data_IF_537494901122
#
_entry.id   IF_537494901122
#
_cell.length_a   1.000
_cell.length_b   1.000
_cell.length_c   1.000
_cell.angle_alpha   90.00
_cell.angle_beta   90.00
_cell.angle_gamma   90.00
#
_symmetry.space_group_name_H-M   'P 1'
#
loop_
_entity.id
_entity.type
_entity.pdbx_description
1 polymer ?
#
# COMPACT_ATOMS: atom_id res chain seq x y z
N UNK A 1 12.80 -18.90 -6.77
CA UNK A 1 12.11 -17.93 -5.45
C UNK A 1 10.67 -19.02 -5.19
N UNK A 2 11.46 -19.68 -3.79
CA UNK A 2 9.91 -20.49 -2.95
C UNK A 2 9.55 -19.41 -2.46
N UNK A 3 8.07 -19.72 -2.54
CA UNK A 3 7.14 -18.70 -1.53
C UNK A 3 7.13 -18.84 -0.28
N UNK A 4 7.12 -20.17 -0.03
CA UNK A 4 7.21 -20.75 1.67
C UNK A 4 8.73 -20.51 2.26
N UNK A 5 10.10 -19.85 1.38
CA UNK A 5 10.96 -19.36 1.85
C UNK A 5 11.22 -18.38 1.94
N UNK A 6 9.92 -16.98 1.30
CA UNK A 6 10.06 -15.73 1.56
C UNK A 6 9.68 -14.98 3.33
N UNK A 7 10.93 -14.67 3.74
CA UNK A 7 10.43 -13.71 5.09
C UNK A 7 10.72 -12.07 4.60
N UNK A 8 9.11 -11.65 4.49
CA UNK A 8 9.22 -10.33 4.60
C UNK A 8 10.19 -9.35 5.79
N UNK A 9 10.75 -8.43 5.06
CA UNK A 9 11.35 -7.51 6.25
C UNK A 9 10.42 -6.64 6.21
N UNK A 10 10.23 -6.43 7.96
CA UNK A 10 8.98 -4.97 8.52
C UNK A 10 9.55 -4.51 9.60
N UNK A 11 9.09 -3.29 9.12
CA UNK A 11 10.08 -2.20 10.14
C UNK A 11 9.70 -0.59 9.88
N UNK A 12 9.66 0.19 10.88
CA UNK A 12 9.55 1.87 10.52
C UNK A 12 10.67 1.78 9.97
N UNK A 13 10.04 3.41 8.73
CA UNK A 13 11.34 3.65 8.67
C UNK A 13 12.87 3.86 8.65
N UNK A 14 13.13 3.97 9.92
CA UNK A 14 13.99 4.38 10.45
C UNK A 14 14.94 2.93 10.48
N UNK A 15 14.71 1.81 10.23
CA UNK A 15 14.62 0.39 10.28
C UNK A 15 15.77 0.62 8.74
N UNK A 16 15.51 0.83 8.19
CA UNK A 16 15.96 1.00 6.45
C UNK A 16 17.38 1.82 6.44
N UNK A 17 18.02 1.03 5.91
CA UNK A 17 19.68 2.06 5.40
C UNK A 17 18.89 3.08 4.57
N UNK A 18 19.41 3.87 3.73
CA UNK A 18 19.27 5.14 3.32
C UNK A 18 19.51 4.36 1.89
N UNK A 19 20.02 3.53 1.33
CA UNK A 19 20.09 2.62 0.05
C UNK A 19 19.13 1.91 -0.25
N UNK A 20 18.18 1.33 0.96
CA UNK A 20 16.97 0.68 1.02
C UNK A 20 16.21 1.42 0.64
N UNK A 21 15.64 2.78 1.25
CA UNK A 21 14.72 3.67 0.92
C UNK A 21 14.76 4.61 -0.44
N UNK A 22 16.59 4.57 -0.82
CA UNK A 22 16.83 4.60 -2.02
C UNK A 22 15.19 3.66 -3.40
N UNK A 23 16.15 2.22 -3.22
CA UNK A 23 15.66 1.56 -3.87
C UNK A 23 13.93 1.17 -3.68
N UNK A 24 13.49 1.55 -2.27
CA UNK A 24 11.82 1.63 -2.74
C UNK A 24 11.31 2.53 -3.20
N UNK A 25 12.38 3.44 -3.23
CA UNK A 25 11.45 4.93 -3.63
C UNK A 25 11.47 4.71 -5.22
N UNK A 26 12.57 4.38 -5.63
CA UNK A 26 13.01 4.22 -6.96
C UNK A 26 11.99 3.39 -7.70
N UNK A 27 11.51 2.19 -7.02
CA UNK A 27 10.36 0.74 -7.45
C UNK A 27 9.30 1.32 -6.99
N UNK A 28 8.49 2.27 -6.43
CA UNK A 28 7.15 3.06 -6.29
C UNK A 28 7.46 3.88 -7.90
N UNK A 29 8.37 4.52 -7.81
CA UNK A 29 8.33 5.80 -9.07
C UNK A 29 8.22 4.90 -10.09
N UNK A 30 8.86 3.65 -10.87
CA UNK A 30 8.63 2.99 -11.84
C UNK A 30 7.88 2.02 -12.28
N UNK A 31 6.27 2.51 -11.34
CA UNK A 31 5.04 1.84 -11.37
C UNK A 31 4.18 2.73 -11.39
N UNK A 32 4.45 4.12 -10.75
CA UNK A 32 3.44 5.18 -10.35
C UNK A 32 3.53 6.58 -10.99
N UNK A 33 2.60 6.98 -11.16
CA UNK A 33 2.19 8.85 -12.06
C UNK A 33 2.68 9.70 -10.69
N UNK A 34 3.11 9.18 -9.44
CA UNK A 34 2.69 10.32 -8.22
C UNK A 34 4.11 10.76 -8.77
N UNK A 35 4.56 11.99 -8.17
CA UNK A 35 5.78 12.90 -8.42
C UNK A 35 7.23 12.66 -7.37
N UNK A 36 7.92 12.54 -7.29
CA UNK A 36 8.99 12.20 -6.17
C UNK A 36 9.16 12.26 -5.47
N UNK A 37 8.70 13.93 -5.43
CA UNK A 37 9.23 14.17 -3.38
C UNK A 37 7.34 13.83 -2.96
N UNK A 38 6.54 13.37 -3.26
CA UNK A 38 5.59 12.98 -2.58
C UNK A 38 5.74 11.64 -2.12
N UNK A 39 6.44 11.24 -3.16
CA UNK A 39 6.48 9.26 -2.44
C UNK A 39 7.46 9.50 -1.51
N UNK A 40 8.70 10.55 -1.45
CA UNK A 40 9.70 10.65 -0.79
C UNK A 40 9.15 10.51 0.54
N UNK A 41 8.36 11.65 0.76
CA UNK A 41 7.72 12.20 2.00
C UNK A 41 6.86 10.98 2.34
N UNK A 42 5.64 10.56 1.97
CA UNK A 42 5.30 9.06 2.37
C UNK A 42 5.89 8.32 2.74
N UNK A 43 6.97 7.67 1.89
CA UNK A 43 8.11 6.61 2.84
C UNK A 43 8.54 6.94 3.89
N UNK A 44 9.19 8.50 3.89
CA UNK A 44 9.65 8.91 5.36
C UNK A 44 8.79 8.95 6.30
N UNK A 45 7.60 9.07 6.40
CA UNK A 45 6.61 9.21 7.24
C UNK A 45 5.62 8.06 7.51
N UNK A 46 5.70 6.89 6.60
CA UNK A 46 5.05 5.51 7.18
C UNK A 46 5.06 4.63 8.22
N UNK A 47 3.73 4.61 8.57
CA UNK A 47 4.16 3.89 9.80
C UNK A 47 4.97 2.82 9.46
N UNK A 48 4.69 1.79 9.01
CA UNK A 48 5.32 0.44 8.80
C UNK A 48 5.89 0.33 7.16
N UNK A 49 6.87 -0.38 6.70
CA UNK A 49 7.38 -0.80 6.04
C UNK A 49 7.60 -2.25 5.74
N UNK A 50 7.25 -2.42 4.55
CA UNK A 50 7.26 -4.24 4.19
C UNK A 50 7.76 -4.28 2.76
N UNK A 51 9.31 -5.08 2.60
CA UNK A 51 10.11 -5.29 1.80
C UNK A 51 10.29 -7.09 2.08
N UNK A 52 10.24 -7.30 0.61
CA UNK A 52 10.91 -8.85 -0.05
C UNK A 52 12.09 -8.54 -0.83
N UNK A 53 13.33 -9.17 -0.44
CA UNK A 53 14.36 -9.01 -1.18
C UNK A 53 14.77 -10.62 -1.46
N UNK A 54 15.26 -10.99 -2.47
CA UNK A 54 16.20 -12.23 -2.71
C UNK A 54 18.11 -11.88 -3.15
N UNK A 55 18.40 -12.24 -2.23
CA UNK A 55 19.51 -11.49 -2.10
C UNK A 55 19.72 -10.22 -1.36
N UNK A 56 20.51 -9.38 -2.09
CA UNK A 56 20.29 -7.89 -2.96
C UNK A 56 19.30 -7.00 -2.90
N UNK A 57 18.71 -7.79 -3.97
CA UNK A 57 17.42 -7.22 -5.12
C UNK A 57 16.28 -6.92 -3.92
N UNK A 58 15.81 -6.06 -4.61
CA UNK A 58 14.69 -5.53 -4.17
C UNK A 58 13.64 -6.40 -4.85
N UNK A 59 12.50 -6.96 -4.56
CA UNK A 59 11.68 -7.90 -5.71
C UNK A 59 10.01 -6.95 -5.27
N UNK A 60 10.09 -6.81 -3.50
CA UNK A 60 8.52 -6.45 -3.25
C UNK A 60 8.68 -5.17 -2.61
N UNK A 61 7.20 -4.27 -2.30
CA UNK A 61 7.17 -3.74 -1.07
C UNK A 61 5.52 -3.23 -1.08
N UNK A 62 5.40 -3.40 0.57
CA UNK A 62 3.93 -2.70 1.16
C UNK A 62 4.25 -1.55 1.90
N UNK A 63 3.64 -0.82 2.75
CA UNK A 63 3.37 0.13 3.48
C UNK A 63 2.02 0.25 3.89
N UNK A 64 2.27 0.25 5.22
CA UNK A 64 1.23 1.22 5.95
C UNK A 64 1.21 3.00 6.10
N UNK A 65 0.53 3.41 5.43
CA UNK A 65 1.00 5.22 5.29
C UNK A 65 0.45 5.83 6.29
N UNK A 66 0.59 6.96 7.00
CA UNK A 66 -0.22 8.07 7.64
C UNK A 66 -0.24 8.82 7.08
N UNK A 67 -1.47 8.56 6.57
CA UNK A 67 -2.35 10.07 5.64
C UNK A 67 -2.35 11.03 5.97
N UNK A 68 -2.03 12.37 5.33
CA UNK A 68 -2.77 13.65 5.64
C UNK A 68 -4.23 14.07 6.31
N UNK A 69 -4.66 14.78 7.16
CA UNK A 69 -5.88 14.62 7.45
C UNK A 69 -6.49 15.61 6.06
N UNK A 70 -5.72 16.72 5.30
CA UNK A 70 -6.34 17.10 4.09
C UNK A 70 -7.07 15.58 2.98
N UNK A 71 -5.48 14.66 3.00
CA UNK A 71 -6.06 13.49 2.02
C UNK A 71 -7.75 13.34 2.47
N UNK A 72 -7.58 12.25 3.61
CA UNK A 72 -8.75 11.92 4.45
C UNK A 72 -9.86 12.42 4.12
N UNK A 73 -9.98 13.79 4.08
CA UNK A 73 -10.93 14.92 4.10
C UNK A 73 -11.08 14.85 2.80
N UNK A 74 -10.70 14.70 1.76
CA UNK A 74 -10.73 14.57 0.43
C UNK A 74 -11.37 13.57 0.04
N UNK A 75 -11.33 12.06 0.12
CA UNK A 75 -11.52 10.77 0.12
C UNK A 75 -12.87 10.31 0.56
N UNK A 76 -12.86 10.98 1.82
CA UNK A 76 -14.40 11.25 2.61
C UNK A 76 -15.42 11.44 1.82
N UNK A 77 -14.91 12.93 1.42
CA UNK A 77 -15.99 13.46 0.74
C UNK A 77 -16.53 12.69 -0.29
N UNK A 78 -15.46 12.75 -1.06
CA UNK A 78 -15.72 11.96 -2.73
C UNK A 78 -16.57 10.49 -2.46
N UNK A 79 -16.18 9.84 -0.87
CA UNK A 79 -16.83 8.69 -0.85
C UNK A 79 -18.09 8.47 -0.67
N UNK A 80 -18.15 9.45 0.40
CA UNK A 80 -19.39 9.56 1.26
C UNK A 80 -19.29 8.60 2.87
N UNK A 81 -17.99 7.96 2.79
CA UNK A 81 -17.89 6.94 3.86
C UNK A 81 -16.28 8.13 4.25
N UNK A 82 -16.48 8.09 5.84
CA UNK A 82 -15.73 8.80 6.57
C UNK A 82 -14.54 7.96 7.25
N UNK A 83 -13.67 8.22 6.51
CA UNK A 83 -11.99 7.43 6.58
C UNK A 83 -11.38 8.05 8.10
N UNK A 84 -11.96 8.20 9.01
CA UNK A 84 -11.24 8.86 10.11
C UNK A 84 -10.30 8.38 11.01
N UNK A 85 -9.29 9.22 11.47
CA UNK A 85 -7.97 8.60 11.63
C UNK A 85 -8.03 7.90 13.31
N UNK A 86 -9.39 8.18 13.87
CA UNK A 86 -9.79 6.85 14.56
C UNK A 86 -9.59 5.81 14.71
N UNK A 87 -10.43 5.43 13.54
CA UNK A 87 -10.59 4.06 13.26
C UNK A 87 -10.36 3.43 12.03
N UNK A 88 -9.33 4.16 11.89
CA UNK A 88 -8.44 3.81 10.66
C UNK A 88 -7.29 4.57 10.18
N UNK A 89 -6.25 4.13 11.38
CA UNK A 89 -5.23 5.30 11.27
C UNK A 89 -4.27 4.65 10.26
N UNK A 90 -3.95 3.80 9.76
CA UNK A 90 -3.11 3.33 8.48
C UNK A 90 -4.40 3.36 7.22
N UNK A 91 -3.04 3.76 6.16
CA UNK A 91 -3.58 3.77 4.85
C UNK A 91 -3.12 2.59 4.08
N UNK A 92 -3.37 1.02 3.57
CA UNK A 92 -2.71 0.03 2.84
C UNK A 92 -2.20 0.57 1.65
N UNK A 93 -1.03 1.04 1.29
CA UNK A 93 -0.39 1.27 -0.33
C UNK A 93 0.89 1.03 -0.79
N UNK A 94 0.97 1.56 -2.01
CA UNK A 94 2.10 1.31 -2.31
C UNK A 94 2.79 -0.10 -2.79
N UNK A 95 1.78 -0.96 -3.04
CA UNK A 95 2.23 -2.61 -3.04
C UNK A 95 2.90 -2.26 -4.38
N UNK A 96 3.94 -2.67 -4.81
CA UNK A 96 4.79 -3.00 -6.18
C UNK A 96 5.31 -3.96 -5.72
N UNK A 97 5.47 -4.71 -7.22
CA UNK A 97 6.58 -5.98 -7.11
C UNK A 97 6.97 -5.83 -8.50
N UNK A 98 8.02 -5.85 -8.52
CA UNK A 98 9.12 -6.15 -9.96
C UNK A 98 8.61 -6.75 -10.84
N UNK A 99 8.40 -6.03 -12.31
CA UNK A 99 7.53 -7.40 -13.02
C UNK A 99 8.35 -8.69 -13.13
N UNK A 100 9.31 -9.02 -13.21
CA UNK A 100 10.21 -10.07 -13.06
C UNK A 100 9.84 -11.24 -12.03
N UNK A 101 9.21 -10.38 -10.42
CA UNK A 101 8.46 -11.28 -10.09
C UNK A 101 6.90 -11.33 -9.71
N UNK A 102 6.32 -10.94 -10.79
CA UNK A 102 4.97 -11.01 -10.43
C UNK A 102 4.17 -12.31 -11.00
N UNK A 103 3.40 -12.65 -10.11
CA UNK A 103 2.77 -13.97 -10.43
C UNK A 103 2.89 -14.82 -9.51
N UNK A 104 4.10 -14.98 -8.53
CA UNK A 104 3.54 -16.12 -8.01
C UNK A 104 3.20 -16.18 -6.55
N UNK A 105 2.19 -15.10 -6.17
CA UNK A 105 1.70 -14.58 -4.83
C UNK A 105 2.27 -13.40 -4.18
N UNK A 106 3.62 -12.68 -4.06
CA UNK A 106 4.31 -12.21 -3.54
C UNK A 106 3.16 -10.90 -3.04
N UNK A 107 2.49 -10.74 -3.39
CA UNK A 107 1.30 -9.43 -3.07
C UNK A 107 0.54 -9.71 -2.08
N UNK A 108 0.43 -10.91 -1.69
CA UNK A 108 -0.34 -12.19 -0.73
C UNK A 108 0.47 -12.09 0.67
N UNK A 109 1.88 -12.32 0.49
CA UNK A 109 2.43 -12.10 1.41
C UNK A 109 3.37 -10.96 1.88
N UNK A 110 3.18 -9.85 1.23
CA UNK A 110 2.94 -8.39 1.31
C UNK A 110 2.26 -7.68 2.47
N UNK A 111 1.04 -8.35 1.85
CA UNK A 111 -0.20 -7.63 2.21
C UNK A 111 -0.41 -8.53 3.57
N UNK A 112 -0.45 -9.45 3.71
CA UNK A 112 -0.57 -10.46 5.35
C UNK A 112 0.44 -9.96 5.80
N UNK A 113 1.92 -9.31 5.59
CA UNK A 113 2.39 -8.89 6.72
C UNK A 113 2.22 -7.52 7.25
N UNK A 114 1.51 -6.87 6.19
CA UNK A 114 1.54 -5.28 6.30
C UNK A 114 0.19 -5.83 7.68
N UNK A 115 -1.24 -6.43 6.95
CA UNK A 115 -1.93 -6.24 8.26
C UNK A 115 -1.82 -6.96 9.25
N UNK A 116 -0.55 -8.07 9.38
CA UNK A 116 -0.06 -8.56 10.87
C UNK A 116 0.17 -7.14 11.78
N UNK A 117 1.09 -6.41 11.00
CA UNK A 117 2.19 -4.70 11.22
C UNK A 117 0.87 -4.26 12.49
N UNK A 118 -0.25 -3.97 12.01
CA UNK A 118 -1.06 -3.05 12.43
C UNK A 118 -1.80 -3.37 13.60
N UNK A 119 -1.00 -4.54 14.29
CA UNK A 119 -1.89 -5.26 15.59
C UNK A 119 -3.31 -4.58 15.54
N UNK A 120 -4.15 -5.37 14.54
CA UNK A 120 -5.70 -5.11 15.00
C UNK A 120 -6.42 -3.83 14.49
N UNK A 121 -5.40 -3.24 14.62
CA UNK A 121 -5.85 -1.60 14.11
C UNK A 121 -6.46 -1.00 12.68
N UNK A 122 -7.54 -0.55 12.64
CA UNK A 122 -8.07 -0.25 10.63
C UNK A 122 -7.45 -0.08 10.09
N UNK A 123 -7.40 -0.24 8.88
CA UNK A 123 -6.88 -0.32 7.67
C UNK A 123 -7.65 0.21 6.75
N UNK A 124 -7.73 1.43 6.15
CA UNK A 124 -8.41 1.39 4.48
C UNK A 124 -7.23 1.28 3.49
N UNK A 125 -8.06 0.67 2.11
CA UNK A 125 -7.52 1.31 0.93
C UNK A 125 -7.78 2.00 -0.28
N UNK A 126 -7.32 2.25 -0.77
CA UNK A 126 -7.53 2.27 -2.51
C UNK A 126 -7.59 1.68 -3.39
N UNK A 127 -8.39 1.17 -4.06
CA UNK A 127 -7.78 0.68 -5.58
C UNK A 127 -8.99 1.27 -6.89
N UNK A 128 -8.42 1.09 -8.15
CA UNK A 128 -9.16 1.54 -9.11
C UNK A 128 -9.89 0.32 -9.58
N UNK A 129 -11.45 0.85 -9.78
CA UNK A 129 -12.42 -0.32 -9.92
C UNK A 129 -12.36 -1.65 -11.19
N UNK A 130 -11.39 -1.18 -11.85
CA UNK A 130 -11.00 -1.90 -13.13
C UNK A 130 -9.87 -2.75 -12.67
N UNK A 131 -9.41 -2.59 -11.44
CA UNK A 131 -8.24 -3.23 -11.11
C UNK A 131 -8.35 -4.69 -10.13
N UNK A 132 -8.91 -5.80 -10.80
CA UNK A 132 -9.90 -6.62 -10.08
C UNK A 132 -8.78 -7.34 -9.24
N UNK A 133 -7.42 -8.01 -9.64
CA UNK A 133 -6.23 -8.24 -9.32
C UNK A 133 -5.74 -7.97 -7.53
N UNK A 134 -6.38 -6.37 -7.83
CA UNK A 134 -5.78 -5.98 -6.13
C UNK A 134 -7.24 -6.00 -5.71
N UNK A 135 -8.07 -5.89 -6.13
CA UNK A 135 -9.37 -5.91 -5.35
C UNK A 135 -9.56 -7.52 -4.77
N UNK A 136 -9.56 -8.57 -5.17
CA UNK A 136 -9.01 -10.09 -5.18
C UNK A 136 -8.51 -10.24 -4.06
N UNK A 137 -7.21 -9.60 -4.05
CA UNK A 137 -6.46 -9.51 -3.34
C UNK A 137 -6.34 -8.85 -1.25
N UNK A 138 -7.26 -7.76 -1.70
CA UNK A 138 -7.54 -6.98 -0.52
C UNK A 138 -9.05 -7.95 -0.02
N UNK A 139 -9.55 -8.53 -0.52
CA UNK A 139 -10.92 -9.00 -0.40
C UNK A 139 -10.23 -10.24 0.62
N UNK A 140 -9.50 -11.57 0.00
CA UNK A 140 -8.79 -12.20 0.52
C UNK A 140 -8.15 -11.90 2.05
N UNK A 141 -7.41 -11.00 1.88
CA UNK A 141 -7.43 -10.36 3.46
C UNK A 141 -8.33 -9.54 4.61
N UNK A 142 -9.74 -9.62 4.18
CA UNK A 142 -10.53 -9.16 4.74
C UNK A 142 -11.17 -7.76 4.69
N UNK A 143 -10.48 -6.93 3.87
CA UNK A 143 -11.01 -5.70 3.23
C UNK A 143 -12.33 -5.82 2.70
N UNK A 144 -13.56 -4.74 2.80
CA UNK A 144 -14.40 -4.68 2.34
C UNK A 144 -14.70 -3.44 1.68
N UNK A 145 -15.22 -3.36 0.47
CA UNK A 145 -16.09 -2.04 -0.44
C UNK A 145 -16.98 -1.06 1.07
N UNK A 146 -16.38 0.06 0.66
CA UNK A 146 -17.05 1.10 1.70
C UNK A 146 -17.56 2.32 0.54
N UNK A 147 -18.55 2.50 1.15
CA UNK A 147 -18.62 3.89 0.25
C UNK A 147 -19.16 4.11 -0.91
N UNK A 148 -19.20 5.30 -1.86
CA UNK A 148 -19.17 5.03 -3.16
C UNK A 148 -18.38 5.32 -4.15
N UNK A 149 -17.89 4.61 -5.57
CA UNK A 149 -16.92 5.12 -6.20
C UNK A 149 -16.87 6.61 -6.69
N UNK A 150 -15.96 7.12 -6.48
CA UNK A 150 -15.66 8.48 -7.45
C UNK A 150 -14.61 8.64 -8.66
N UNK A 151 -14.37 9.45 -9.15
CA UNK A 151 -13.60 9.87 -10.07
C UNK A 151 -12.07 10.06 -9.70
N UNK A 152 -10.69 9.42 -9.60
CA UNK A 152 -9.82 9.72 -9.49
C UNK A 152 -8.77 11.00 -10.04
N UNK A 153 -7.77 11.79 -9.85
CA UNK A 153 -7.02 12.48 -10.08
C UNK A 153 -6.70 12.41 -11.48
N UNK A 154 -7.31 11.23 -12.43
CA UNK A 154 -6.37 11.23 -13.46
C UNK A 154 -7.92 11.47 -14.11
N UNK A 155 -9.09 11.48 -13.96
CA UNK A 155 -10.33 11.81 -13.72
C UNK A 155 -10.58 11.32 -15.29
N UNK A 156 -10.41 9.86 -15.07
CA UNK A 156 -10.96 8.49 -15.95
C UNK A 156 -11.16 7.86 -15.49
N UNK A 157 -10.45 6.68 -14.16
CA UNK A 157 -10.54 5.93 -13.57
C UNK A 157 -11.32 6.28 -12.21
N UNK A 158 -12.61 5.22 -12.21
CA UNK A 158 -13.15 5.32 -10.69
C UNK A 158 -12.34 4.91 -9.85
N UNK A 159 -12.33 5.29 -8.53
CA UNK A 159 -11.82 4.87 -7.17
C UNK A 159 -12.36 4.44 -6.61
N UNK A 160 -12.12 3.47 -5.71
CA UNK A 160 -13.23 2.42 -4.40
C UNK A 160 -12.40 2.35 -3.21
N UNK A 161 -13.07 3.10 -2.11
CA UNK A 161 -12.40 2.81 -0.85
C UNK A 161 -12.58 0.99 -0.48
N UNK A 162 -11.88 0.65 0.18
CA UNK A 162 -11.85 -0.90 1.25
C UNK A 162 -11.85 -0.65 2.51
N UNK A 163 -11.96 -1.02 3.55
CA UNK A 163 -11.68 -1.33 4.66
C UNK A 163 -12.00 -2.51 5.39
N UNK A 164 -11.07 -2.29 6.92
CA UNK A 164 -10.91 -3.64 7.54
C UNK A 164 -10.68 -3.34 9.11
#
# INVERSE_FOLDING_TARGET
MRLFEITPIIGTPNKFSKDDITQIVDLILSGNEVGSNQVISNIKNAAIIVTIKDDTELKGIATLKNPLSTYRKHISDKSGFDVSLTKFPYELGYIVIIPSARGPGLSGILVDAAVNAANGKGIFATARTNNTRMISTLQKFGFKPVGNSYLGRDGVNKIQIFVR
#
